data_IF_962033904643
#
_entry.id   IF_962033904643
#
_cell.length_a   1.000
_cell.length_b   1.000
_cell.length_c   1.000
_cell.angle_alpha   90.00
_cell.angle_beta   90.00
_cell.angle_gamma   90.00
#
_symmetry.space_group_name_H-M   'P 1'
#
loop_
_entity.id
_entity.type
_entity.pdbx_description
1 polymer ?
#
# COMPACT_ATOMS: atom_id res chain seq x y z
N UNK A 1 -78.23 -4.00 -16.47
CA UNK A 1 -78.17 -2.75 -17.68
C UNK A 1 -77.19 -2.02 -17.74
N UNK A 2 -76.03 -1.81 -17.95
CA UNK A 2 -75.18 -0.98 -18.59
C UNK A 2 -75.24 0.27 -17.69
N UNK A 3 -73.06 0.61 -17.33
CA UNK A 3 -72.64 1.41 -18.15
C UNK A 3 -71.52 0.90 -17.43
N UNK A 4 -70.54 1.16 -18.57
CA UNK A 4 -68.86 1.03 -18.54
C UNK A 4 -68.01 2.85 -18.08
N UNK A 5 -67.61 3.59 -17.29
CA UNK A 5 -66.89 4.48 -17.67
C UNK A 5 -65.66 4.39 -16.99
N UNK A 6 -64.70 4.69 -18.14
CA UNK A 6 -63.20 3.96 -18.38
C UNK A 6 -62.72 5.55 -18.22
N UNK A 7 -62.28 5.50 -17.22
CA UNK A 7 -61.26 6.85 -16.64
C UNK A 7 -59.65 6.19 -15.84
N UNK A 8 -58.55 5.97 -16.87
CA UNK A 8 -57.28 6.83 -17.12
C UNK A 8 -56.52 6.55 -15.99
N UNK A 9 -55.61 5.90 -16.35
CA UNK A 9 -54.08 5.44 -15.39
C UNK A 9 -53.55 6.46 -15.63
N UNK A 10 -53.16 6.93 -14.43
CA UNK A 10 -52.07 7.33 -14.09
C UNK A 10 -50.37 6.34 -13.81
N UNK A 11 -49.61 5.74 -14.43
CA UNK A 11 -48.51 5.27 -14.32
C UNK A 11 -48.05 6.21 -13.13
N UNK A 12 -47.83 5.70 -12.28
CA UNK A 12 -46.74 6.02 -11.10
C UNK A 12 -45.63 5.65 -11.42
N UNK A 13 -44.35 6.23 -12.35
CA UNK A 13 -43.75 6.16 -12.87
C UNK A 13 -42.41 6.41 -11.40
N UNK A 14 -42.23 5.27 -10.57
CA UNK A 14 -41.14 4.97 -9.09
C UNK A 14 -40.27 5.53 -9.86
N UNK A 15 -39.65 6.38 -9.96
CA UNK A 15 -37.91 6.94 -10.22
C UNK A 15 -37.19 6.03 -9.24
N UNK A 16 -36.68 5.22 -9.23
CA UNK A 16 -35.58 4.64 -8.75
C UNK A 16 -34.39 5.58 -8.55
N UNK A 17 -34.39 6.01 -7.24
CA UNK A 17 -33.54 7.05 -6.81
C UNK A 17 -32.37 5.85 -6.52
N UNK A 18 -31.65 5.39 -7.65
CA UNK A 18 -30.51 4.61 -7.56
C UNK A 18 -29.72 5.74 -6.51
N UNK A 19 -29.65 5.60 -5.40
CA UNK A 19 -28.39 6.65 -4.97
C UNK A 19 -26.84 5.95 -4.93
N UNK A 20 -26.20 6.43 -6.01
CA UNK A 20 -24.84 6.03 -6.06
C UNK A 20 -24.28 6.25 -4.80
N UNK A 21 -23.67 5.70 -3.73
CA UNK A 21 -23.11 5.47 -3.05
C UNK A 21 -21.75 5.51 -3.68
N UNK A 22 -21.54 6.63 -4.33
CA UNK A 22 -19.95 7.25 -4.52
C UNK A 22 -19.16 7.15 -3.29
N UNK A 23 -18.48 5.90 -3.08
CA UNK A 23 -18.03 5.62 -1.68
C UNK A 23 -17.33 7.39 -1.53
N UNK A 24 -17.33 7.73 -0.27
CA UNK A 24 -16.59 9.20 0.02
C UNK A 24 -14.83 8.98 -0.58
N UNK A 25 -14.24 9.11 -1.00
CA UNK A 25 -12.47 8.76 -1.14
C UNK A 25 -12.23 9.36 0.19
N UNK A 26 -12.16 8.70 1.29
CA UNK A 26 -11.55 8.89 2.54
C UNK A 26 -10.33 9.30 1.73
N UNK A 27 -9.45 10.80 1.97
CA UNK A 27 -8.40 10.91 1.96
C UNK A 27 -7.41 9.92 3.16
N UNK A 28 -6.39 9.53 2.13
CA UNK A 28 -5.30 8.13 2.87
C UNK A 28 -4.77 8.61 3.97
N UNK A 29 -5.15 9.83 4.61
CA UNK A 29 -4.12 10.05 6.23
C UNK A 29 -4.04 9.04 6.25
N UNK A 30 -4.92 7.98 7.28
CA UNK A 30 -4.62 6.80 7.90
C UNK A 30 -3.59 6.06 6.91
N UNK A 31 -3.54 5.82 5.27
CA UNK A 31 -2.73 4.80 4.89
C UNK A 31 -1.33 5.65 5.26
N UNK A 32 -0.92 6.68 4.61
CA UNK A 32 0.18 7.77 5.01
C UNK A 32 0.73 7.85 7.11
N UNK A 33 -0.26 8.05 7.70
CA UNK A 33 0.04 7.46 9.08
C UNK A 33 1.02 6.39 9.06
N UNK A 34 0.08 5.17 8.81
CA UNK A 34 0.26 3.84 9.02
C UNK A 34 2.06 3.35 8.31
N UNK A 35 1.78 3.68 7.07
CA UNK A 35 3.37 3.61 6.40
C UNK A 35 4.44 4.44 7.01
N UNK A 36 4.50 5.33 7.55
CA UNK A 36 5.69 6.13 8.15
C UNK A 36 5.58 5.26 9.39
N UNK A 37 4.78 5.31 10.24
CA UNK A 37 4.67 4.35 11.66
C UNK A 37 5.50 2.99 11.33
N UNK A 38 5.14 2.62 10.30
CA UNK A 38 5.61 1.35 9.86
C UNK A 38 7.14 1.30 9.61
N UNK A 39 7.16 2.37 8.84
CA UNK A 39 9.21 2.74 8.47
C UNK A 39 9.69 2.87 9.43
N UNK A 40 9.40 3.33 10.58
CA UNK A 40 10.23 3.75 11.54
C UNK A 40 9.99 2.84 12.80
N UNK A 41 8.91 1.33 12.91
CA UNK A 41 9.06 0.44 13.63
C UNK A 41 10.23 -0.18 13.26
N UNK A 42 11.19 -0.41 14.58
CA UNK A 42 12.02 -2.25 14.40
C UNK A 42 10.69 -3.23 14.07
N UNK A 43 10.97 -3.72 13.44
CA UNK A 43 10.25 -4.93 12.85
C UNK A 43 11.19 -6.49 13.02
N UNK A 44 11.08 -7.87 13.08
CA UNK A 44 9.19 -7.83 13.50
C UNK A 44 9.08 -7.17 15.41
N UNK A 45 8.21 -7.34 15.68
CA UNK A 45 7.56 -6.84 17.28
C UNK A 45 5.86 -7.63 17.88
N UNK A 46 5.75 -7.21 18.31
CA UNK A 46 4.80 -8.07 19.35
C UNK A 46 3.29 -7.76 18.29
N UNK A 47 3.17 -6.22 17.56
CA UNK A 47 2.28 -6.48 17.06
C UNK A 47 2.19 -6.39 15.74
N UNK A 48 3.48 -6.86 15.05
CA UNK A 48 3.78 -6.87 13.58
C UNK A 48 4.57 -8.06 13.09
N UNK A 49 4.24 -9.02 11.85
CA UNK A 49 5.25 -9.86 11.42
C UNK A 49 5.70 -9.36 10.07
N UNK A 50 6.89 -10.02 9.71
CA UNK A 50 7.24 -9.92 8.15
C UNK A 50 7.68 -11.30 7.29
N UNK A 51 7.18 -11.15 6.14
CA UNK A 51 7.42 -12.41 5.05
C UNK A 51 9.29 -12.76 5.25
N UNK A 52 8.47 -14.32 5.18
CA UNK A 52 10.02 -14.58 5.26
C UNK A 52 11.01 -14.70 4.24
N UNK A 53 10.49 -13.99 3.42
CA UNK A 53 12.18 -13.13 2.29
C UNK A 53 11.18 -11.62 2.10
N UNK A 54 12.02 -11.26 0.79
CA UNK A 54 11.73 -9.96 0.51
C UNK A 54 11.29 -9.77 -0.92
N UNK A 55 10.77 -8.99 -1.31
CA UNK A 55 10.78 -8.22 -2.52
C UNK A 55 11.09 -7.15 -3.05
N UNK A 56 12.40 -7.44 -4.34
CA UNK A 56 12.79 -6.12 -4.41
C UNK A 56 11.92 -5.83 -5.46
N UNK A 57 11.67 -4.14 -5.66
CA UNK A 57 10.82 -3.63 -6.49
C UNK A 57 11.68 -2.19 -7.21
N UNK A 58 11.54 -2.33 -8.57
CA UNK A 58 11.88 -0.71 -9.10
C UNK A 58 10.77 0.15 -9.48
N UNK A 59 10.95 1.16 -9.43
CA UNK A 59 10.08 2.17 -9.80
C UNK A 59 9.88 2.68 -10.87
N UNK A 60 9.09 2.84 -11.85
CA UNK A 60 9.45 2.94 -13.35
C UNK A 60 9.84 4.29 -13.71
N UNK A 61 10.30 5.27 -12.51
CA UNK A 61 10.38 7.01 -12.82
C UNK A 61 11.70 6.74 -11.14
N UNK A 62 12.79 7.47 -12.06
CA UNK A 62 13.85 7.28 -11.21
C UNK A 62 13.87 8.01 -9.83
N UNK A 63 12.63 9.37 -9.84
CA UNK A 63 12.39 10.25 -8.68
C UNK A 63 11.54 9.20 -7.42
N UNK A 64 11.20 7.99 -7.77
CA UNK A 64 10.65 7.46 -6.41
C UNK A 64 11.93 6.57 -5.73
N UNK A 65 12.50 6.02 -6.77
CA UNK A 65 13.27 5.30 -6.54
C UNK A 65 14.62 5.99 -5.55
N UNK A 66 15.17 7.22 -6.12
CA UNK A 66 15.68 8.38 -5.51
C UNK A 66 14.93 8.97 -4.24
N UNK A 67 13.80 9.31 -4.34
CA UNK A 67 13.20 9.76 -3.00
C UNK A 67 13.22 8.62 -2.16
N UNK A 68 13.18 7.28 -2.23
CA UNK A 68 13.46 5.92 -0.98
C UNK A 68 14.86 5.38 -0.78
N UNK A 69 15.78 6.58 -1.74
CA UNK A 69 17.09 5.50 -1.49
C UNK A 69 17.43 6.11 0.06
N UNK A 70 17.79 4.58 0.86
CA UNK A 70 18.33 4.73 2.13
C UNK A 70 19.41 3.33 1.99
N UNK A 71 20.42 3.55 2.26
CA UNK A 71 21.48 2.08 2.95
C UNK A 71 20.50 1.57 4.41
N UNK A 72 21.01 0.15 4.68
CA UNK A 72 20.36 -0.10 5.79
C UNK A 72 20.40 0.21 7.10
N UNK A 73 21.84 0.87 7.26
CA UNK A 73 22.10 1.96 8.06
C UNK A 73 21.21 2.97 8.64
N UNK A 74 20.79 3.78 7.39
CA UNK A 74 20.09 4.85 7.49
C UNK A 74 18.65 4.59 8.14
N UNK A 75 18.10 3.77 7.29
CA UNK A 75 16.98 3.13 8.19
C UNK A 75 16.94 3.30 9.51
N UNK A 76 17.92 2.17 9.93
CA UNK A 76 18.14 1.44 11.40
C UNK A 76 18.18 3.00 12.12
N UNK A 77 18.99 3.57 11.72
CA UNK A 77 19.44 4.89 12.14
C UNK A 77 17.67 5.62 12.63
N UNK A 78 16.65 5.80 11.57
CA UNK A 78 15.72 6.26 11.59
C UNK A 78 14.82 5.85 12.70
N UNK A 79 14.94 4.68 12.53
CA UNK A 79 14.13 3.69 13.02
C UNK A 79 14.54 3.86 14.93
N UNK A 80 15.82 3.80 15.21
CA UNK A 80 16.27 4.21 16.58
C UNK A 80 15.63 5.38 17.14
N UNK A 81 15.91 6.69 15.90
CA UNK A 81 15.31 7.59 16.40
C UNK A 81 13.73 7.76 16.26
N UNK A 82 12.81 7.10 15.93
CA UNK A 82 11.64 6.88 16.01
C UNK A 82 10.85 8.67 15.49
N UNK A 83 11.21 9.41 15.22
CA UNK A 83 10.76 10.75 14.99
C UNK A 83 10.78 11.16 13.18
N UNK A 84 9.37 11.40 13.12
CA UNK A 84 8.92 11.61 11.50
C UNK A 84 9.79 12.81 11.12
N UNK A 85 10.16 13.91 11.87
CA UNK A 85 10.83 14.87 11.76
C UNK A 85 12.53 14.83 10.97
N UNK A 86 13.07 13.91 11.71
CA UNK A 86 14.19 13.08 11.85
C UNK A 86 14.57 12.78 10.06
N UNK A 87 13.53 12.58 8.68
CA UNK A 87 13.49 11.57 7.50
C UNK A 87 13.94 12.98 6.98
N UNK A 88 14.47 12.81 5.97
CA UNK A 88 14.57 14.08 4.94
C UNK A 88 13.07 13.72 4.14
N UNK A 89 12.90 15.44 3.76
CA UNK A 89 11.94 15.87 3.27
C UNK A 89 11.47 15.10 1.53
N UNK A 90 12.45 14.47 0.76
CA UNK A 90 12.64 13.69 -0.17
C UNK A 90 12.33 12.11 0.41
N UNK A 91 12.66 11.72 1.20
CA UNK A 91 11.92 9.82 1.68
C UNK A 91 10.66 10.33 1.85
N UNK A 92 9.97 11.16 2.74
CA UNK A 92 8.48 11.89 2.66
C UNK A 92 7.82 11.72 2.06
N UNK A 93 8.25 11.99 0.86
CA UNK A 93 7.83 11.94 -0.60
C UNK A 93 7.31 10.62 -0.81
N UNK A 94 8.27 9.54 -1.23
CA UNK A 94 8.81 8.62 -1.22
C UNK A 94 7.79 8.10 -0.03
N UNK A 95 7.83 8.26 1.15
CA UNK A 95 6.37 7.07 1.85
C UNK A 95 5.34 7.77 1.78
N UNK A 96 5.15 8.36 1.09
CA UNK A 96 3.48 9.16 -0.04
C UNK A 96 3.31 8.54 -0.65
N UNK A 97 4.48 8.34 -1.92
CA UNK A 97 3.86 7.45 -3.12
C UNK A 97 3.86 5.60 -2.24
N UNK A 98 4.64 5.01 -1.21
CA UNK A 98 4.45 4.01 -0.90
C UNK A 98 2.67 3.64 -0.06
N UNK A 99 2.61 4.66 0.37
CA UNK A 99 0.93 5.20 1.31
C UNK A 99 0.01 4.80 -0.15
N UNK A 100 0.08 5.11 -1.05
CA UNK A 100 -0.99 5.41 -2.06
C UNK A 100 -0.91 3.73 -2.52
N UNK A 101 0.18 2.87 -2.62
CA UNK A 101 0.30 1.66 -3.29
C UNK A 101 -0.17 1.13 -2.06
N UNK A 102 0.26 1.27 -0.70
CA UNK A 102 -0.51 0.35 0.41
C UNK A 102 -2.10 0.51 0.03
N UNK A 103 -2.30 1.43 0.33
CA UNK A 103 -4.34 2.07 -0.06
C UNK A 103 -4.92 1.01 -0.96
N UNK A 104 -3.99 1.37 -2.14
CA UNK A 104 -4.16 0.68 -3.60
C UNK A 104 -4.59 -1.07 -3.74
N UNK A 105 -3.22 -1.89 -2.62
CA UNK A 105 -2.89 -2.64 -3.33
C UNK A 105 -3.26 -3.24 -1.91
N UNK A 106 -3.22 -3.30 -0.31
CA UNK A 106 -2.99 -3.50 0.47
C UNK A 106 -2.17 -4.16 1.31
N UNK A 107 -0.86 -3.91 0.45
CA UNK A 107 0.44 -4.36 0.54
C UNK A 107 1.75 -3.31 1.30
N UNK A 108 1.28 -3.57 2.85
CA UNK A 108 2.42 -2.97 3.31
C UNK A 108 3.98 -3.49 3.49
N UNK A 109 4.56 -2.46 2.86
CA UNK A 109 5.96 -2.73 2.70
C UNK A 109 7.28 -1.77 3.42
N UNK A 110 8.05 -2.91 4.39
CA UNK A 110 8.81 -2.59 5.19
C UNK A 110 10.46 -2.77 4.66
N UNK A 111 11.18 -1.30 4.22
CA UNK A 111 12.37 -1.22 3.45
C UNK A 111 13.68 -1.94 4.44
N UNK A 112 14.07 -2.94 3.75
CA UNK A 112 15.37 -3.22 4.03
C UNK A 112 16.42 -2.45 3.76
N UNK A 113 16.41 -1.80 2.80
CA UNK A 113 17.76 -0.99 1.66
C UNK A 113 16.73 -0.80 0.30
N UNK A 114 17.40 0.50 -0.19
CA UNK A 114 17.63 1.41 -1.34
C UNK A 114 18.29 1.79 -2.14
N UNK A 115 18.26 1.49 -3.81
CA UNK A 115 19.33 2.12 -4.36
C UNK A 115 18.76 3.12 -5.57
N UNK A 116 19.49 3.66 -6.26
CA UNK A 116 19.19 4.67 -7.07
C UNK A 116 18.24 3.93 -8.25
N UNK A 117 18.06 2.48 -8.30
CA UNK A 117 17.20 1.56 -9.39
C UNK A 117 16.45 0.31 -8.83
N UNK A 118 16.80 0.48 -7.47
CA UNK A 118 15.98 -1.08 -6.64
C UNK A 118 15.96 -0.58 -5.09
N UNK A 119 14.70 -1.01 -4.59
CA UNK A 119 14.44 -1.28 -3.12
C UNK A 119 14.14 -2.53 -3.01
N UNK A 120 14.62 -3.09 -1.33
CA UNK A 120 14.11 -4.49 -0.79
C UNK A 120 12.98 -4.06 -0.06
N UNK A 121 12.24 -4.98 0.15
CA UNK A 121 11.04 -4.58 0.84
C UNK A 121 10.81 -5.90 1.69
N UNK A 122 10.56 -6.15 2.92
CA UNK A 122 9.94 -7.42 3.38
C UNK A 122 8.22 -6.97 3.33
N UNK A 123 7.60 -7.87 3.61
CA UNK A 123 5.88 -7.49 3.81
C UNK A 123 5.45 -7.62 5.07
N UNK A 124 4.64 -6.60 5.47
CA UNK A 124 4.01 -6.76 7.08
C UNK A 124 2.72 -7.23 7.19
N UNK A 125 2.79 -7.45 8.07
CA UNK A 125 0.92 -8.06 8.64
C UNK A 125 1.02 -8.09 10.16
N UNK A 126 0.05 -8.28 10.41
CA UNK A 126 -0.30 -8.32 11.57
C UNK A 126 0.48 -9.45 12.76
N UNK A 127 0.59 -9.35 13.78
CA UNK A 127 0.96 -10.93 14.34
C UNK A 127 0.43 -12.06 14.63
N UNK A 128 -1.19 -11.34 14.78
CA UNK A 128 -2.52 -12.20 14.68
C UNK A 128 -2.80 -12.79 13.53
N UNK A 129 -2.55 -12.51 12.40
CA UNK A 129 -2.73 -12.33 11.06
C UNK A 129 -2.07 -13.79 10.61
N UNK A 130 -2.66 -14.42 9.53
CA UNK A 130 -1.44 -15.15 8.69
C UNK A 130 -0.51 -14.66 8.33
N UNK A 131 0.73 -15.06 7.81
CA UNK A 131 2.30 -14.85 7.44
C UNK A 131 1.88 -14.33 6.29
N UNK A 132 2.23 -13.33 5.84
CA UNK A 132 2.37 -12.25 4.54
C UNK A 132 2.87 -13.16 3.92
N UNK A 133 1.86 -13.20 2.19
CA UNK A 133 2.54 -14.53 1.12
C UNK A 133 3.34 -13.08 0.03
N UNK A 134 4.66 -13.64 0.08
CA UNK A 134 5.22 -12.88 -1.25
C UNK A 134 4.72 -13.18 -2.54
N UNK A 135 4.46 -14.10 -2.76
CA UNK A 135 3.76 -14.73 -4.30
C UNK A 135 2.42 -13.89 -4.07
N UNK A 136 1.35 -13.58 -3.16
CA UNK A 136 0.22 -12.31 -3.50
C UNK A 136 0.56 -11.13 -3.43
N UNK A 137 1.89 -10.98 -2.45
CA UNK A 137 2.12 -8.92 -2.39
C UNK A 137 2.89 -9.31 -4.13
N UNK A 138 3.38 -9.63 -4.77
CA UNK A 138 4.11 -9.60 -6.24
C UNK A 138 3.21 -9.68 -7.32
N UNK A 139 2.14 -10.46 -7.25
CA UNK A 139 0.50 -10.47 -7.78
C UNK A 139 -0.16 -9.01 -7.69
N UNK A 140 -0.03 -8.46 -6.72
CA UNK A 140 -1.16 -7.30 -6.56
C UNK A 140 0.14 -6.05 -7.12
N UNK A 141 0.98 -5.92 -6.24
CA UNK A 141 1.80 -4.82 -6.99
C UNK A 141 2.68 -5.18 -8.22
N UNK A 142 2.99 -6.05 -8.60
CA UNK A 142 3.72 -6.36 -10.04
C UNK A 142 2.84 -5.86 -11.17
N UNK A 143 1.43 -5.76 -10.93
CA UNK A 143 0.62 -4.92 -12.20
C UNK A 143 0.73 -3.79 -12.07
N UNK A 144 1.09 -2.76 -10.95
CA UNK A 144 0.93 -1.52 -10.53
C UNK A 144 1.89 -1.26 -11.62
N UNK A 145 1.33 0.42 -12.66
CA UNK A 145 1.82 1.04 -13.47
C UNK A 145 3.38 2.03 -12.81
N UNK A 146 3.08 2.02 -11.56
CA UNK A 146 4.34 2.44 -10.99
C UNK A 146 5.74 1.32 -11.22
N UNK A 147 5.32 0.55 -11.04
CA UNK A 147 6.73 -0.38 -10.59
C UNK A 147 6.79 -1.07 -11.68
N UNK A 148 8.07 -1.26 -12.46
CA UNK A 148 8.42 -1.54 -13.57
C UNK A 148 9.20 -2.52 -13.55
N UNK A 149 9.56 -2.80 -12.27
CA UNK A 149 10.47 -4.41 -12.15
C UNK A 149 10.00 -4.55 -10.70
N UNK A 150 9.53 -6.52 -10.54
CA UNK A 150 9.24 -6.85 -9.41
C UNK A 150 9.71 -8.40 -9.18
N UNK A 151 10.38 -8.69 -8.55
CA UNK A 151 10.88 -9.80 -8.22
C UNK A 151 11.18 -10.28 -6.59
N UNK A 152 10.97 -11.82 -6.39
CA UNK A 152 10.66 -12.05 -5.10
C UNK A 152 12.80 -12.67 -5.38
N UNK A 153 13.14 -11.63 -3.96
CA UNK A 153 14.75 -12.12 -3.67
C UNK A 153 14.62 -13.53 -2.77
N UNK A 154 14.76 -14.28 -3.55
CA UNK A 154 15.21 -15.50 -3.32
C UNK A 154 16.45 -15.88 -2.71
N UNK A 155 16.65 -15.28 -1.62
CA UNK A 155 18.27 -15.66 -0.68
C UNK A 155 18.47 -17.13 -0.86
N UNK A 156 18.93 -17.82 -2.13
CA UNK A 156 19.35 -19.18 -1.70
C UNK A 156 20.76 -19.04 -1.63
N UNK A 157 21.57 -19.47 -0.72
CA UNK A 157 22.77 -19.71 -0.38
C UNK A 157 23.47 -19.10 0.29
N UNK A 158 23.65 -19.13 1.44
CA UNK A 158 24.71 -18.32 2.38
C UNK A 158 25.59 -19.45 3.22
N UNK A 159 25.98 -20.47 3.31
CA UNK A 159 26.71 -22.07 4.09
C UNK A 159 26.71 -21.46 5.33
#
# INVERSE_FOLDING_TARGET
MTKLVRRILPVLLSIGVVAACTPASVSDSSALTRVQDINLQPLPNNDWQLSDGSIQLSFCRNRLNDALLATAEDLNRWRLVQEPSALPKQRQRGLAELAALYSEHGVLLWQEWGTVSSQSYRIVSARKSESPSLIDALARLGRDPRICYSAIDSATGGT
#
